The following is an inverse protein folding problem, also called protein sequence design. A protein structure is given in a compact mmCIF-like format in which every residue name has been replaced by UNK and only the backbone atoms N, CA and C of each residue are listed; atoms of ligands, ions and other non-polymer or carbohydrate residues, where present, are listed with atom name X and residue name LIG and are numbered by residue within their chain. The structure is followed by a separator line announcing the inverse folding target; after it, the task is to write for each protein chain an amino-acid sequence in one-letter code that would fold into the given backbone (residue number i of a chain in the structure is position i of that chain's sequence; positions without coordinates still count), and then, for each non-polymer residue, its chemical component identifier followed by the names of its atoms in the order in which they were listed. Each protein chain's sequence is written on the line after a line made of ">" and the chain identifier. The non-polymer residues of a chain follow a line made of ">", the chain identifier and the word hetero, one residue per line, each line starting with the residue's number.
data_IF_704701095081
#
_entry.id   IF_704701095081
#
_cell.length_a   1.000
_cell.length_b   1.000
_cell.length_c   1.000
_cell.angle_alpha   90.00
_cell.angle_beta   90.00
_cell.angle_gamma   90.00
#
_symmetry.space_group_name_H-M   'P 1'
#
loop_
_entity.id
_entity.type
_entity.pdbx_description
1 polymer ?
#
# COMPACT_ATOMS: atom_id res chain seq x y z
N UNK A 1 -6.52 10.78 -19.73
CA UNK A 1 -5.36 11.13 -18.34
C UNK A 1 -5.47 10.18 -17.70
N UNK A 2 -4.24 10.63 -16.89
CA UNK A 2 -3.53 9.50 -16.23
C UNK A 2 -3.17 9.59 -14.88
N UNK A 3 -3.26 9.00 -13.46
CA UNK A 3 -2.83 9.54 -12.15
C UNK A 3 -1.91 8.16 -11.19
N UNK A 4 -0.82 8.61 -10.80
CA UNK A 4 -0.28 8.14 -10.67
C UNK A 4 -0.30 7.23 -9.10
N UNK A 5 -0.78 6.50 -8.90
CA UNK A 5 -1.41 5.49 -7.63
C UNK A 5 -0.37 4.94 -7.07
N UNK A 6 0.75 5.42 -6.72
CA UNK A 6 2.04 4.39 -6.72
C UNK A 6 1.63 4.51 -4.62
N UNK A 7 1.95 2.90 -4.22
CA UNK A 7 1.95 2.68 -2.85
C UNK A 7 3.49 2.80 -2.57
N UNK A 8 3.90 3.10 -1.42
CA UNK A 8 5.06 3.52 -0.60
C UNK A 8 5.37 2.69 -0.45
N UNK A 9 5.01 1.21 -0.25
CA UNK A 9 5.80 -0.01 -0.31
C UNK A 9 4.53 -1.29 -1.20
N UNK A 10 5.45 -2.24 -1.94
CA UNK A 10 4.68 -3.28 -2.62
C UNK A 10 4.40 -4.04 -1.47
N UNK A 11 3.08 -4.91 -1.14
CA UNK A 11 2.64 -5.34 -0.20
C UNK A 11 1.07 -5.98 -0.41
N UNK A 12 1.40 -7.50 -0.16
CA UNK A 12 -0.31 -8.26 -0.38
C UNK A 12 -1.13 -7.10 0.59
N UNK A 13 -2.08 -7.32 -0.54
CA UNK A 13 -3.39 -6.31 0.05
C UNK A 13 -2.95 -4.39 0.52
N UNK A 14 -2.03 -4.43 0.21
CA UNK A 14 -1.78 -2.93 0.57
C UNK A 14 -1.92 -1.52 -0.35
N UNK A 15 -3.56 -1.38 -0.22
CA UNK A 15 -3.94 -0.31 -1.02
C UNK A 15 -4.27 0.93 -0.48
N UNK A 16 -4.56 2.11 -0.51
CA UNK A 16 -4.77 2.95 0.43
C UNK A 16 -5.29 3.89 -0.65
N UNK A 17 -6.19 4.89 0.12
CA UNK A 17 -6.59 6.31 -0.82
C UNK A 17 -6.07 6.49 -2.19
N UNK A 18 -4.66 6.72 -2.45
CA UNK A 18 -4.11 6.59 -3.09
C UNK A 18 -4.73 5.51 -5.27
N UNK A 19 -5.00 4.58 -4.39
CA UNK A 19 -5.75 3.83 -5.57
C UNK A 19 -7.50 4.11 -5.09
N UNK A 20 -7.84 4.14 -3.98
CA UNK A 20 -9.76 3.84 -3.84
C UNK A 20 -9.99 5.64 -4.68
N UNK A 21 -9.19 7.01 -4.74
CA UNK A 21 -9.53 7.88 -5.25
C UNK A 21 -10.31 7.85 -6.73
N UNK A 22 -11.08 6.76 -7.06
CA UNK A 22 -11.70 6.47 -8.32
C UNK A 22 -13.03 7.20 -8.72
N UNK A 23 -13.35 8.44 -7.79
CA UNK A 23 -13.97 9.13 -7.70
C UNK A 23 -13.72 10.49 -8.72
N UNK A 24 -12.73 10.88 -9.19
CA UNK A 24 -12.08 11.80 -10.46
C UNK A 24 -12.34 10.79 -11.56
N UNK A 25 -13.11 9.81 -11.73
CA UNK A 25 -12.81 9.22 -13.49
C UNK A 25 -11.46 9.81 -13.89
N UNK A 26 -10.27 9.41 -13.43
CA UNK A 26 -9.07 9.23 -13.61
C UNK A 26 -8.64 7.83 -13.75
N UNK A 27 -7.58 7.36 -15.11
CA UNK A 27 -7.40 6.13 -14.81
C UNK A 27 -6.41 6.03 -13.80
N UNK A 28 -6.13 5.13 -12.63
CA UNK A 28 -4.66 5.27 -11.90
C UNK A 28 -3.78 4.14 -12.43
N UNK A 29 -2.68 4.73 -12.63
CA UNK A 29 -1.34 3.61 -12.87
C UNK A 29 -0.77 3.37 -11.59
N UNK A 30 -0.53 1.72 -10.93
CA UNK A 30 -0.32 1.30 -10.04
C UNK A 30 0.58 0.64 -10.24
N UNK A 31 2.12 0.22 -9.44
CA UNK A 31 3.29 -0.40 -9.82
C UNK A 31 2.69 -1.74 -9.72
N UNK A 32 1.80 -2.48 -9.09
CA UNK A 32 1.78 -3.98 -9.29
C UNK A 32 -0.15 -4.16 -9.04
N UNK A 33 -0.04 -4.99 -10.15
CA UNK A 33 -1.46 -5.67 -10.50
C UNK A 33 -1.93 -6.42 -8.81
N UNK A 34 -0.66 -7.40 -8.45
CA UNK A 34 -0.59 -8.82 -7.54
C UNK A 34 -0.97 -7.95 -6.19
N UNK A 35 -1.18 -7.16 -5.61
CA UNK A 35 -1.26 -6.54 -5.01
C UNK A 35 -3.01 -5.96 -4.27
N UNK A 36 -3.80 -6.51 -5.93
CA UNK A 36 -5.31 -5.85 -6.01
C UNK A 36 -5.84 -7.68 -5.48
N UNK A 37 -5.13 -8.54 -5.46
CA UNK A 37 -6.06 -10.03 -5.32
C UNK A 37 -6.66 -10.15 -4.27
N UNK A 38 -6.68 -9.48 -3.18
CA UNK A 38 -8.19 -9.56 -1.74
C UNK A 38 -8.76 -8.02 -2.17
N UNK A 39 -8.98 -7.69 -3.00
CA UNK A 39 -9.85 -6.33 -3.54
C UNK A 39 -11.19 -6.58 -4.06
N UNK A 40 -11.10 -7.40 -5.09
CA UNK A 40 -11.85 -8.28 -6.19
C UNK A 40 -11.91 -7.00 -6.88
N UNK A 41 -10.95 -6.07 -7.01
CA UNK A 41 -11.64 -4.49 -7.97
C UNK A 41 -11.29 -5.47 -9.96
N UNK A 42 -11.98 -4.59 -10.74
CA UNK A 42 -11.73 -5.16 -11.59
C UNK A 42 -10.94 -4.44 -12.57
N UNK A 43 -10.49 -6.26 -13.54
CA UNK A 43 -8.91 -5.25 -13.87
C UNK A 43 -9.01 -3.61 -14.88
N UNK A 44 -10.04 -3.62 -15.54
CA UNK A 44 -10.22 -2.50 -16.41
C UNK A 44 -10.13 -1.18 -15.50
N UNK A 45 -10.40 -1.02 -13.93
CA UNK A 45 -10.12 -0.12 -13.05
C UNK A 45 -8.73 0.83 -13.03
N UNK A 46 -7.84 -0.23 -13.60
CA UNK A 46 -6.58 0.69 -13.51
C UNK A 46 -5.41 -0.15 -14.28
N UNK A 47 -4.41 0.70 -14.31
CA UNK A 47 -3.20 -0.09 -15.63
C UNK A 47 -1.79 -0.08 -14.57
N UNK A 48 -1.48 -1.37 -14.63
CA UNK A 48 -0.37 -2.16 -13.65
C UNK A 48 1.01 -1.65 -14.15
N UNK A 49 2.18 -1.23 -13.33
CA UNK A 49 3.18 -1.19 -14.50
C UNK A 49 3.79 -3.06 -14.59
N UNK A 50 3.80 -3.08 -13.86
CA UNK A 50 4.25 -5.02 -14.01
C UNK A 50 3.44 -5.63 -15.38
N UNK A 51 2.18 -5.42 -15.17
CA UNK A 51 1.82 -5.65 -17.00
C UNK A 51 3.18 -5.93 -18.12
N UNK A 52 3.40 -4.91 -17.81
CA UNK A 52 4.81 -4.41 -19.07
C UNK A 52 5.83 -4.81 -18.95
N UNK A 53 6.52 -5.27 -20.20
CA UNK A 53 7.85 -5.73 -20.14
C UNK A 53 9.08 -4.73 -19.41
N UNK A 54 8.69 -3.64 -19.85
CA UNK A 54 9.63 -2.51 -19.12
C UNK A 54 8.82 -0.96 -19.22
N UNK A 55 9.24 -0.06 -19.10
CA UNK A 55 8.61 1.37 -18.59
C UNK A 55 8.27 1.66 -20.09
N UNK A 56 9.40 1.18 -21.21
CA UNK A 56 8.82 2.04 -22.23
C UNK A 56 7.92 1.45 -23.00
N UNK A 57 7.09 0.22 -23.39
CA UNK A 57 6.23 -0.68 -23.43
C UNK A 57 4.98 0.27 -22.56
N UNK A 58 4.95 0.71 -21.44
CA UNK A 58 4.07 1.37 -20.85
C UNK A 58 3.99 2.79 -21.40
N UNK A 59 5.01 3.16 -21.35
CA UNK A 59 4.72 4.87 -21.96
C UNK A 59 4.08 4.49 -23.51
N UNK A 60 4.38 3.68 -24.28
CA UNK A 60 3.58 3.69 -25.73
C UNK A 60 2.09 3.18 -25.76
N UNK A 61 2.11 2.74 -24.33
CA UNK A 61 0.41 2.28 -24.32
C UNK A 61 -0.20 2.84 -23.46
N UNK A 62 -0.03 4.35 -22.59
CA UNK A 62 -0.30 5.32 -22.20
C UNK A 62 -0.64 6.03 -23.72
N UNK A 63 0.57 6.64 -24.27
CA UNK A 63 0.18 7.43 -25.73
C UNK A 63 -0.80 6.92 -26.28
N UNK A 64 -1.04 5.21 -26.66
CA UNK A 64 -2.31 5.14 -27.65
C UNK A 64 -3.15 4.97 -26.86
N UNK A 65 -3.61 5.11 -25.80
CA UNK A 65 -4.70 5.38 -25.00
C UNK A 65 -4.92 6.70 -25.41
N UNK A 66 -4.67 7.58 -24.94
CA UNK A 66 -4.24 9.01 -25.27
C UNK A 66 -4.96 9.01 -26.14
N UNK A 67 -4.28 8.84 -27.54
CA UNK A 67 -4.87 8.92 -28.62
C UNK A 67 -5.85 7.80 -29.26
N UNK A 68 -6.46 7.13 -28.32
CA UNK A 68 -7.81 6.20 -28.90
C UNK A 68 -8.48 6.50 -27.45
N UNK A 69 -9.14 7.03 -27.87
CA UNK A 69 -10.78 7.49 -27.29
C UNK A 69 -11.46 6.17 -26.22
N UNK A 70 -11.79 5.39 -27.61
CA UNK A 70 -12.39 4.45 -27.70
C UNK A 70 -12.06 2.81 -26.26
N UNK A 71 -10.61 2.83 -26.78
CA UNK A 71 -10.09 2.19 -25.44
C UNK A 71 -9.58 2.48 -24.30
N UNK A 72 -9.28 3.97 -24.42
CA UNK A 72 -9.22 4.56 -22.59
C UNK A 72 -10.44 4.58 -21.92
N UNK A 73 -12.06 4.70 -23.49
CA UNK A 73 -12.96 4.19 -22.50
C UNK A 73 -13.28 3.15 -22.13
N UNK A 74 -12.64 2.02 -22.36
CA UNK A 74 -13.07 0.68 -21.17
C UNK A 74 -12.85 0.46 -20.26
N UNK A 75 -11.69 1.00 -19.56
CA UNK A 75 -11.16 1.66 -18.37
C UNK A 75 -12.21 2.48 -17.09
N UNK A 76 -13.75 2.77 -18.10
CA UNK A 76 -14.97 3.03 -17.17
C UNK A 76 -15.57 1.85 -17.44
N UNK A 77 -15.66 0.77 -17.63
CA UNK A 77 -16.60 0.16 -17.81
C UNK A 77 -16.98 -0.22 -16.62
N UNK A 78 -15.94 -0.51 -15.65
CA UNK A 78 -16.02 -1.35 -14.47
C UNK A 78 -17.40 -0.49 -13.75
N UNK A 79 -17.29 0.84 -13.95
CA UNK A 79 -18.88 2.00 -13.43
C UNK A 79 -19.68 1.46 -13.69
N UNK A 80 -20.04 0.31 -14.53
CA UNK A 80 -21.49 -0.18 -14.85
C UNK A 80 -21.66 -1.51 -13.71
N UNK A 81 -20.75 -2.06 -13.14
CA UNK A 81 -21.05 -3.71 -12.73
C UNK A 81 -20.38 -3.04 -10.92
N UNK A 82 -19.47 -2.33 -11.22
CA UNK A 82 -18.86 -2.53 -10.04
C UNK A 82 -19.65 -1.05 -8.82
N UNK A 83 -20.05 -1.69 -8.11
CA UNK A 83 -20.90 -0.94 -7.07
C UNK A 83 -19.57 -0.59 -6.24
N UNK A 84 -19.07 0.72 -5.89
CA UNK A 84 -18.61 1.53 -5.25
C UNK A 84 -19.12 1.30 -3.38
N UNK A 85 -18.31 -0.34 -3.12
CA UNK A 85 -18.69 -0.52 -1.50
C UNK A 85 -17.83 0.73 -0.96
N UNK A 86 -18.49 1.60 -0.10
CA UNK A 86 -18.48 2.29 1.03
C UNK A 86 -16.90 2.41 1.64
N UNK A 87 -15.78 2.50 0.47
CA UNK A 87 -14.38 2.65 0.77
C UNK A 87 -14.19 3.29 2.18
N UNK A 88 -14.65 4.33 2.23
CA UNK A 88 -14.88 4.94 3.58
C UNK A 88 -15.79 4.27 4.79
N UNK A 89 -16.51 3.68 4.51
CA UNK A 89 -17.17 2.66 5.87
C UNK A 89 -16.60 1.81 5.99
N UNK A 90 -15.35 0.71 4.89
CA UNK A 90 -14.66 -0.09 5.31
C UNK A 90 -13.70 0.30 5.81
N UNK A 91 -12.91 1.64 5.71
CA UNK A 91 -11.90 2.27 6.39
C UNK A 91 -12.20 2.71 7.25
N UNK A 92 -13.16 3.39 7.82
CA UNK A 92 -13.99 3.47 9.21
C UNK A 92 -14.43 2.61 10.08
N UNK A 93 -14.38 1.61 9.01
CA UNK A 93 -14.81 -0.19 10.07
C UNK A 93 -13.44 -0.38 10.95
N UNK A 94 -12.47 -0.61 9.86
CA UNK A 94 -11.17 -0.80 10.05
C UNK A 94 -10.58 0.14 11.11
N UNK A 95 -10.63 1.12 10.47
CA UNK A 95 -9.73 2.06 11.79
C UNK A 95 -10.66 2.37 12.87
N UNK A 96 -11.94 2.25 13.12
CA UNK A 96 -12.13 1.76 14.11
C UNK A 96 -11.94 0.87 15.04
N UNK A 97 -11.98 -0.44 14.15
CA UNK A 97 -11.60 -1.59 14.86
C UNK A 97 -10.21 -1.51 15.06
N UNK A 98 -9.08 -1.23 14.59
CA UNK A 98 -8.01 -0.89 14.85
C UNK A 98 -8.06 -0.05 16.27
N UNK A 99 -8.51 1.45 16.05
CA UNK A 99 -8.01 2.33 16.91
C UNK A 99 -9.11 1.44 18.29
N UNK A 100 -10.66 0.81 18.36
CA UNK A 100 -11.02 -0.21 19.54
C UNK A 100 -10.14 -0.76 20.08
N UNK A 101 -9.30 -2.10 19.16
CA UNK A 101 -8.20 -2.62 19.60
C UNK A 101 -7.26 -1.96 20.25
N UNK A 102 -6.79 -0.41 19.83
CA UNK A 102 -6.03 0.22 20.64
C UNK A 102 -6.50 0.89 21.90
N UNK A 103 -7.39 0.61 22.25
CA UNK A 103 -8.63 1.37 23.58
C UNK A 103 -8.67 0.00 24.28
N UNK A 104 -8.97 -0.77 24.18
CA UNK A 104 -9.04 -2.36 24.88
C UNK A 104 -7.61 -3.24 24.97
N UNK A 105 -6.18 -2.74 24.32
CA UNK A 105 -5.36 -3.00 24.54
C UNK A 105 -4.65 -2.48 25.90
N UNK A 106 -5.09 -1.48 26.73
CA UNK A 106 -4.80 -0.74 27.66
C UNK A 106 -4.49 -1.58 28.82
N UNK A 107 -5.58 -2.20 28.61
CA UNK A 107 -5.73 -3.25 29.90
C UNK A 107 -4.91 -4.35 30.43
N UNK A 108 -3.57 -4.41 29.44
CA UNK A 108 -2.67 -5.51 30.43
C UNK A 108 -2.33 -6.82 30.23
N UNK A 109 -3.09 -7.10 28.68
CA UNK A 109 -2.82 -8.94 28.19
C UNK A 109 -2.36 -8.54 26.47
N UNK A 110 -1.12 -8.72 26.08
CA UNK A 110 -0.54 -8.39 24.64
C UNK A 110 -1.25 -9.60 23.57
N UNK A 111 -1.04 -8.89 22.57
CA UNK A 111 -1.47 -9.23 21.13
C UNK A 111 -1.07 -8.26 20.27
N UNK A 112 -0.58 -8.29 19.37
CA UNK A 112 0.65 -7.69 18.57
C UNK A 112 0.92 -6.56 17.21
N UNK A 113 0.34 -5.04 17.41
CA UNK A 113 0.99 -4.79 16.29
C UNK A 113 2.15 -3.16 16.46
N UNK A 114 3.42 -3.27 16.44
CA UNK A 114 4.23 -2.66 16.30
C UNK A 114 3.82 -1.24 15.85
N UNK A 115 3.60 -0.69 16.70
CA UNK A 115 3.44 1.02 17.04
C UNK A 115 4.36 2.03 16.95
N UNK A 116 5.13 2.39 16.10
CA UNK A 116 6.24 3.10 15.98
C UNK A 116 6.12 4.49 17.08
N UNK A 117 5.33 4.67 16.84
CA UNK A 117 4.56 5.80 17.63
C UNK A 117 4.38 5.98 19.14
N UNK A 118 3.65 4.99 19.64
CA UNK A 118 3.73 4.27 20.80
C UNK A 118 5.55 4.05 21.63
N UNK A 119 5.95 3.48 20.84
CA UNK A 119 7.13 2.94 21.09
C UNK A 119 8.08 4.13 21.20
N UNK A 120 7.86 5.00 20.27
CA UNK A 120 8.53 6.56 20.11
C UNK A 120 8.28 7.31 21.62
N UNK A 121 6.42 7.11 21.83
CA UNK A 121 6.09 7.83 23.48
C UNK A 121 6.79 7.38 24.12
N UNK A 122 6.92 5.88 24.60
CA UNK A 122 7.15 4.94 25.52
C UNK A 122 9.05 5.88 25.43
N UNK A 123 9.64 5.45 24.68
CA UNK A 123 10.87 5.95 24.99
C UNK A 123 11.03 7.88 25.04
N UNK A 124 10.44 8.30 25.04
CA UNK A 124 10.42 9.74 25.21
C UNK A 124 10.09 10.14 26.77
N UNK A 125 8.80 8.97 26.98
CA UNK A 125 8.27 8.97 28.65
C UNK A 125 9.54 8.18 29.62
N UNK A 126 10.28 7.21 29.02
CA UNK A 126 11.41 6.58 29.90
C UNK A 126 12.71 7.66 30.14
N UNK A 127 12.64 8.74 29.23
CA UNK A 127 13.99 9.64 29.11
C UNK A 127 13.62 10.42 30.11
N UNK A 128 12.45 10.47 30.57
CA UNK A 128 12.27 11.98 31.08
C UNK A 128 12.48 12.20 33.12
N UNK A 129 13.41 11.32 33.31
CA UNK A 129 13.74 11.57 34.58
C UNK A 129 15.39 11.60 34.95
N UNK A 130 16.27 11.37 33.70
CA UNK A 130 17.98 11.18 33.95
C UNK A 130 18.59 11.37 33.06
N UNK A 131 19.34 12.54 33.44
CA UNK A 131 20.34 13.52 32.15
C UNK A 131 20.98 12.55 30.68
N UNK A 132 21.29 13.04 29.89
CA UNK A 132 21.49 12.28 28.90
C UNK A 132 21.06 11.10 28.36
N UNK A 133 20.32 10.70 26.69
CA UNK A 133 19.59 10.28 26.50
C UNK A 133 20.26 7.98 26.44
N UNK A 134 19.92 7.23 27.07
CA UNK A 134 20.82 6.54 27.35
C UNK A 134 20.39 5.16 26.28
N UNK A 135 19.37 5.16 25.23
CA UNK A 135 18.81 4.31 24.40
C UNK A 135 19.19 4.99 22.73
N UNK A 136 20.04 4.24 22.31
CA UNK A 136 20.85 4.39 20.90
C UNK A 136 19.66 3.58 20.18
N UNK A 137 18.95 3.87 19.32
CA UNK A 137 18.26 3.06 18.20
C UNK A 137 19.02 2.61 16.79
N UNK A 138 19.80 1.62 16.88
CA UNK A 138 20.82 0.93 15.89
C UNK A 138 20.30 1.38 14.78
N UNK A 139 18.99 1.19 14.27
CA UNK A 139 18.73 1.13 13.31
C UNK A 139 17.30 1.82 12.99
N UNK A 140 17.48 3.05 12.89
CA UNK A 140 16.10 3.83 12.57
C UNK A 140 15.08 3.61 11.69
N UNK A 141 15.31 2.86 10.46
CA UNK A 141 14.61 2.24 9.87
C UNK A 141 13.58 0.95 10.65
N UNK A 142 14.49 0.39 10.93
CA UNK A 142 13.65 -0.86 11.75
C UNK A 142 12.89 -0.55 13.11
N UNK A 143 13.41 0.77 13.25
CA UNK A 143 12.34 1.32 14.50
C UNK A 143 11.22 2.16 13.80
N UNK A 144 11.28 2.80 13.03
CA UNK A 144 9.75 3.06 12.14
C UNK A 144 9.37 2.24 11.62
N UNK A 145 9.46 0.63 10.81
CA UNK A 145 9.00 0.49 9.96
C UNK A 145 8.28 -1.33 10.70
N UNK A 146 8.81 -1.16 11.55
CA UNK A 146 8.60 -2.86 11.77
C UNK A 146 9.47 -4.02 12.00
N UNK A 147 9.26 -5.40 12.20
CA UNK A 147 9.85 -6.48 12.21
C UNK A 147 9.78 -6.81 10.64
N UNK A 148 8.09 -6.18 9.81
CA UNK A 148 7.50 -6.97 9.35
C UNK A 148 7.39 -6.06 7.73
N UNK A 149 8.46 -5.41 7.78
CA UNK A 149 8.26 -4.30 6.49
C UNK A 149 8.34 -5.47 5.57
N UNK A 150 7.35 -5.33 4.30
CA UNK A 150 8.05 -5.57 2.91
C UNK A 150 8.48 -4.71 1.95
N UNK A 151 9.41 -4.07 2.09
CA UNK A 151 10.12 -3.27 1.43
C UNK A 151 11.13 -3.82 1.08
N UNK A 152 11.54 -4.76 -0.08
CA UNK A 152 12.53 -4.37 -0.86
C UNK A 152 12.31 -3.33 -1.91
N UNK A 153 13.30 -3.11 -2.48
CA UNK A 153 13.33 -1.49 -3.04
C UNK A 153 12.44 -2.32 -4.53
N UNK A 154 11.70 -2.44 -4.05
CA UNK A 154 10.34 -2.71 -5.43
C UNK A 154 10.74 -1.84 -7.23
N UNK A 155 10.88 -1.08 -7.18
CA UNK A 155 11.52 -0.23 -8.38
C UNK A 155 13.27 -0.64 -8.78
N UNK A 156 13.89 -1.09 -7.78
CA UNK A 156 14.85 -1.73 -8.57
C UNK A 156 14.88 -2.86 -8.76
N UNK A 157 14.08 -3.99 -8.02
CA UNK A 157 13.76 -5.16 -8.55
C UNK A 157 12.86 -4.89 -9.83
N UNK A 158 11.94 -4.17 -10.26
CA UNK A 158 11.71 -4.03 -11.17
C UNK A 158 12.12 -3.46 -12.81
N UNK A 159 13.78 -2.67 -12.25
CA UNK A 159 14.05 -2.45 -13.62
C UNK A 159 15.49 -3.73 -13.68
N UNK A 160 15.39 -4.41 -12.56
CA UNK A 160 16.38 -5.76 -12.85
C UNK A 160 15.53 -7.43 -13.51
N UNK A 161 14.25 -6.98 -13.13
CA UNK A 161 13.25 -7.96 -14.15
C UNK A 161 12.69 -9.27 -12.85
N UNK A 162 13.22 -8.75 -11.25
CA UNK A 162 13.66 -9.35 -10.30
C UNK A 162 12.23 -9.28 -9.80
N UNK A 163 11.19 -8.61 -9.65
CA UNK A 163 9.92 -8.12 -9.54
C UNK A 163 9.16 -8.93 -9.32
N UNK A 164 8.36 -10.00 -10.43
CA UNK A 164 7.97 -10.69 -10.02
C UNK A 164 8.28 -12.19 -8.68
N UNK A 165 9.32 -12.64 -9.02
CA UNK A 165 10.02 -13.74 -8.71
C UNK A 165 10.07 -12.95 -6.52
N UNK A 166 10.69 -12.35 -6.56
CA UNK A 166 11.02 -11.38 -5.02
C UNK A 166 9.31 -11.06 -4.83
N UNK A 167 8.37 -10.84 -5.38
CA UNK A 167 6.75 -10.57 -4.39
C UNK A 167 6.47 -11.95 -4.23
N UNK A 168 7.03 -12.86 -4.98
CA UNK A 168 6.58 -14.78 -4.18
C UNK A 168 7.43 -14.70 -3.32
N UNK A 169 8.62 -14.49 -2.88
CA UNK A 169 9.54 -15.07 -2.26
C UNK A 169 9.55 -14.18 -1.11
N UNK A 170 9.10 -13.19 -1.20
CA UNK A 170 8.69 -11.88 0.08
C UNK A 170 7.54 -12.79 1.30
N UNK A 171 8.45 -13.01 2.47
CA UNK A 171 7.28 -13.75 3.19
C UNK A 171 6.52 -12.30 3.80
N UNK A 172 5.44 -12.55 3.64
CA UNK A 172 4.40 -11.96 3.86
C UNK A 172 3.30 -11.78 5.45
N UNK A 173 3.19 -11.18 6.05
CA UNK A 173 2.67 -11.33 7.40
C UNK A 173 1.31 -11.17 6.99
N UNK A 174 0.82 -12.92 7.45
CA UNK A 174 -0.69 -12.75 7.71
C UNK A 174 -1.53 -11.63 8.31
N UNK A 175 -2.23 -10.47 7.61
CA UNK A 175 -2.86 -9.80 7.83
C UNK A 175 -4.50 -9.96 8.19
N UNK A 176 -4.52 -11.03 9.72
CA UNK A 176 -5.76 -11.32 10.13
C UNK A 176 -6.45 -10.32 10.63
#
# INVERSE_FOLDING_TARGET
>A
MFYLAFENAVCKGYVTEKFWNLKHLIVPVVLTRRIFDKWKVPDSAYIAVDDFKNITELADYLLYLQRNRTEYLKYFEWTKTYRKTNYHVLHKKLERKYHQAFILSQNGTYAPTYNPLCNLCELLHQQHGKGHPKLIIPDIWKFWKGPDICIENWVDLYLKGKHKEAFDKANWPEQN
#
